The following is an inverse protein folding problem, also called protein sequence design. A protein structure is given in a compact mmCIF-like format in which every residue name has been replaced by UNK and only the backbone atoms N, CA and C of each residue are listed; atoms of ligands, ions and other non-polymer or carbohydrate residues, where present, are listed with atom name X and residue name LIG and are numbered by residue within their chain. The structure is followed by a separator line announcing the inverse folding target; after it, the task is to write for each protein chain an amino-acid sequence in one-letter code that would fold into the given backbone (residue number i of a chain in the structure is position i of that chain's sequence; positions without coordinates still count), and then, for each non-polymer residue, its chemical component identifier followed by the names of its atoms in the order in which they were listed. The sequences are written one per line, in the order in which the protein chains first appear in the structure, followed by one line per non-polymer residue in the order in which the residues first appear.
data_IF_169065515446
#
_entry.id   IF_169065515446
#
_cell.length_a   1.000
_cell.length_b   1.000
_cell.length_c   1.000
_cell.angle_alpha   90.00
_cell.angle_beta   90.00
_cell.angle_gamma   90.00
#
_symmetry.space_group_name_H-M   'P 1'
#
loop_
_entity.id
_entity.type
_entity.pdbx_description
1 polymer ?
#
# COMPACT_ATOMS: atom_id res chain seq x y z
N UNK A 1 -11.45 -9.64 2.51
CA UNK A 1 -10.11 -9.34 2.24
C UNK A 1 -10.74 -8.74 0.82
N UNK A 2 -10.73 -6.85 0.32
CA UNK A 2 -10.93 -6.53 -0.71
C UNK A 2 -9.95 -6.38 -1.63
N UNK A 3 -9.28 -7.72 -2.48
CA UNK A 3 -8.38 -7.33 -3.41
C UNK A 3 -8.66 -6.38 -5.47
N UNK A 4 -7.83 -5.50 -5.46
CA UNK A 4 -7.72 -4.21 -6.40
C UNK A 4 -6.48 -3.70 -7.25
N UNK A 5 -6.78 -3.70 -8.34
CA UNK A 5 -5.51 -3.75 -9.13
C UNK A 5 -5.40 -2.12 -9.05
N UNK A 6 -3.86 -1.73 -9.78
CA UNK A 6 -3.94 -0.44 -9.90
C UNK A 6 -3.01 -0.26 -10.99
N UNK A 7 -2.72 0.20 -12.15
CA UNK A 7 -1.98 0.38 -12.77
C UNK A 7 -0.74 1.60 -13.00
N UNK A 8 0.10 1.39 -13.17
CA UNK A 8 1.56 2.27 -12.90
C UNK A 8 2.63 2.03 -13.18
N UNK A 9 2.94 3.57 -14.16
CA UNK A 9 4.52 3.78 -14.82
C UNK A 9 5.15 3.54 -13.53
N UNK A 10 5.95 2.42 -13.53
CA UNK A 10 7.64 2.23 -13.31
C UNK A 10 8.68 2.39 -13.99
N UNK A 11 10.11 2.58 -13.21
CA UNK A 11 11.38 2.76 -14.41
C UNK A 11 10.96 1.47 -15.41
N UNK A 12 10.84 0.38 -15.17
CA UNK A 12 10.46 -0.53 -15.87
C UNK A 12 9.11 -0.91 -16.87
N UNK A 13 8.39 0.52 -17.18
CA UNK A 13 7.43 0.65 -18.46
C UNK A 13 6.08 0.21 -16.97
N UNK A 14 5.03 0.02 -17.61
CA UNK A 14 3.47 0.08 -17.47
C UNK A 14 3.30 -1.61 -16.84
N UNK A 15 2.75 -1.07 -15.57
CA UNK A 15 2.80 -2.39 -14.52
C UNK A 15 1.80 -2.22 -14.23
N UNK A 16 1.11 -3.12 -14.22
CA UNK A 16 -0.22 -3.68 -13.35
C UNK A 16 0.67 -4.41 -11.83
N UNK A 17 -0.44 -3.67 -11.11
CA UNK A 17 -0.16 -3.90 -9.36
C UNK A 17 -1.38 -4.39 -8.87
N UNK A 18 -1.54 -6.11 -8.22
CA UNK A 18 -2.20 -6.40 -7.58
C UNK A 18 -2.24 -5.74 -5.80
N UNK A 19 -3.45 -5.59 -5.50
CA UNK A 19 -3.50 -4.93 -4.26
C UNK A 19 -3.76 -5.44 -3.41
N UNK A 20 -3.76 -6.04 -1.72
CA UNK A 20 -4.22 -6.48 -0.98
C UNK A 20 -4.72 -5.43 0.33
N UNK A 21 -5.59 -5.11 1.05
CA UNK A 21 -5.67 -4.43 2.29
C UNK A 21 -5.12 -5.63 3.07
N UNK A 22 -4.47 -4.82 3.72
CA UNK A 22 -3.97 -5.75 5.49
C UNK A 22 -4.93 -5.25 6.55
N UNK A 23 -5.79 -5.93 6.73
CA UNK A 23 -6.73 -5.65 8.35
C UNK A 23 -6.20 -5.35 9.36
N UNK A 24 -7.21 -4.26 9.55
CA UNK A 24 -6.22 -3.18 10.84
C UNK A 24 -5.68 -3.60 12.16
N UNK A 25 -6.90 -5.34 12.83
CA UNK A 25 -5.86 -5.85 13.67
C UNK A 25 -4.71 -6.44 13.28
N UNK A 26 -3.92 -6.70 12.12
CA UNK A 26 -3.00 -7.29 11.67
C UNK A 26 -1.51 -6.21 11.33
N UNK A 27 -2.00 -4.76 11.50
CA UNK A 27 -1.24 -3.75 11.26
C UNK A 27 0.09 -3.97 12.46
N UNK A 28 1.02 -3.53 11.69
CA UNK A 28 2.65 -3.59 12.37
C UNK A 28 2.27 -2.08 13.50
N UNK A 29 1.86 -1.40 12.89
CA UNK A 29 1.60 -0.30 14.37
C UNK A 29 -0.08 0.51 14.20
N UNK A 30 -0.64 0.75 15.73
CA UNK A 30 -1.98 1.37 15.39
C UNK A 30 -2.11 2.74 14.45
N UNK A 31 -3.50 2.93 13.10
CA UNK A 31 -2.93 3.72 12.48
C UNK A 31 -2.17 3.88 11.83
N UNK A 32 -1.53 3.52 10.93
CA UNK A 32 -0.27 3.09 10.15
C UNK A 32 -1.21 1.92 8.75
N UNK A 33 -2.17 1.72 8.23
CA UNK A 33 -2.19 1.54 6.81
C UNK A 33 -1.26 0.50 5.99
N UNK A 34 -1.52 -0.88 5.92
CA UNK A 34 -0.98 -1.91 5.08
C UNK A 34 -1.50 -2.03 4.12
N UNK A 35 -0.86 -2.35 3.00
CA UNK A 35 -1.39 -3.16 1.54
C UNK A 35 -0.01 -3.81 1.12
N UNK A 36 -0.50 -5.12 0.90
CA UNK A 36 0.45 -5.90 0.34
C UNK A 36 -0.11 -5.62 -1.36
N UNK A 37 1.69 -5.59 -1.70
CA UNK A 37 1.43 -5.10 -2.94
C UNK A 37 2.13 -6.51 -4.01
N UNK A 38 1.67 -6.61 -5.25
CA UNK A 38 2.51 -8.07 -5.93
C UNK A 38 1.93 -8.07 -7.68
N UNK A 39 3.67 -7.94 -7.99
CA UNK A 39 3.54 -8.07 -9.49
C UNK A 39 4.28 -8.45 -10.19
N UNK A 40 4.42 -8.40 -11.55
CA UNK A 40 5.67 -9.85 -12.27
C UNK A 40 6.82 -8.56 -12.80
N UNK A 41 7.75 -8.62 -12.46
CA UNK A 41 8.79 -8.40 -12.93
C UNK A 41 9.79 -9.52 -13.79
N UNK A 42 10.77 -9.06 -14.61
CA UNK A 42 11.97 -10.15 -15.29
C UNK A 42 11.98 -11.26 -14.59
N UNK A 43 12.29 -11.01 -13.32
CA UNK A 43 13.08 -12.08 -12.24
C UNK A 43 12.04 -13.05 -11.23
N UNK A 44 10.82 -12.90 -12.27
CA UNK A 44 9.52 -13.59 -11.17
C UNK A 44 8.32 -12.57 -10.78
N UNK A 45 7.73 -13.09 -9.51
CA UNK A 45 6.98 -11.74 -8.52
C UNK A 45 7.69 -11.30 -7.61
N UNK A 46 7.23 -10.05 -7.61
CA UNK A 46 7.82 -9.24 -6.35
C UNK A 46 6.72 -9.25 -6.10
N UNK A 47 6.74 -9.40 -4.59
CA UNK A 47 5.43 -9.47 -3.40
C UNK A 47 6.30 -8.29 -2.04
N UNK A 48 5.39 -7.10 -1.81
CA UNK A 48 5.99 -6.49 -0.88
C UNK A 48 4.77 -5.81 0.00
N UNK A 49 5.31 -5.39 1.08
CA UNK A 49 3.74 -4.77 2.29
C UNK A 49 4.46 -3.16 2.10
N UNK A 50 3.62 -2.56 1.53
CA UNK A 50 3.64 -0.74 1.47
C UNK A 50 3.02 -0.13 3.19
N UNK A 51 3.59 0.62 3.24
CA UNK A 51 2.49 1.26 4.81
C UNK A 51 2.93 3.07 4.32
N UNK A 52 1.64 3.15 4.39
CA UNK A 52 1.30 4.78 4.69
C UNK A 52 1.85 5.21 6.06
N UNK A 53 2.47 6.20 6.37
CA UNK A 53 2.39 6.83 7.60
C UNK A 53 3.04 8.48 7.71
N UNK A 54 1.82 9.19 8.26
CA UNK A 54 2.16 10.60 8.76
C UNK A 54 2.15 11.30 6.62
N UNK A 55 1.64 9.96 6.01
CA UNK A 55 1.00 10.76 4.39
C UNK A 55 2.37 10.51 3.63
N UNK A 56 3.18 9.86 4.40
CA UNK A 56 4.34 9.21 2.89
C UNK A 56 4.03 7.53 2.72
N UNK A 57 4.37 7.13 2.17
CA UNK A 57 4.45 5.86 1.88
C UNK A 57 6.11 4.77 1.63
N UNK A 58 6.19 3.91 2.46
CA UNK A 58 7.61 3.19 2.35
C UNK A 58 6.92 1.95 1.98
N UNK A 59 8.35 0.97 2.04
CA UNK A 59 8.20 -0.29 2.16
C UNK A 59 8.79 -0.58 3.73
N UNK A 60 7.61 -1.78 4.05
CA UNK A 60 7.33 -1.69 5.59
C UNK A 60 9.29 -2.12 6.06
N UNK A 61 9.47 -3.39 5.28
CA UNK A 61 10.48 -3.88 5.37
C UNK A 61 12.19 -2.41 5.14
N UNK A 62 11.88 -1.46 5.12
CA UNK A 62 13.05 -0.63 4.84
C UNK A 62 12.85 0.49 5.87
N UNK A 63 11.97 0.83 6.78
CA UNK A 63 11.29 1.87 7.82
C UNK A 63 12.21 1.24 8.87
N UNK A 64 13.62 1.23 9.08
CA UNK A 64 13.84 1.13 10.72
C UNK A 64 15.08 1.96 10.71
N UNK A 65 14.98 2.65 11.87
CA UNK A 65 16.24 3.25 12.56
C UNK A 65 16.53 2.44 13.59
N UNK A 66 17.97 2.16 14.08
CA UNK A 66 18.41 1.24 14.96
C UNK A 66 17.26 0.76 16.51
N UNK A 67 16.69 1.28 16.85
CA UNK A 67 15.93 1.60 18.01
C UNK A 67 14.64 0.86 17.86
N UNK A 68 13.71 0.97 16.84
CA UNK A 68 12.49 0.36 16.52
C UNK A 68 12.87 -1.38 16.17
N UNK A 69 12.73 -2.50 17.35
CA UNK A 69 12.74 -3.94 17.41
C UNK A 69 11.12 -4.28 16.69
N UNK A 70 10.17 -3.59 16.89
CA UNK A 70 8.78 -4.42 16.29
C UNK A 70 8.72 -4.15 14.73
N UNK A 71 9.37 -3.31 13.98
CA UNK A 71 9.35 -3.24 12.40
C UNK A 71 9.98 -3.88 11.74
N UNK A 72 11.10 -4.96 11.77
CA UNK A 72 12.43 -5.75 11.54
C UNK A 72 12.00 -6.29 10.62
N UNK A 73 12.52 -6.56 9.88
CA UNK A 73 12.23 -7.80 8.54
C UNK A 73 13.37 -8.74 8.86
N UNK A 74 12.23 -9.91 9.61
CA UNK A 74 12.67 -11.23 9.99
C UNK A 74 12.97 -12.10 8.52
N UNK A 75 13.74 -12.68 7.71
CA UNK A 75 13.85 -13.84 6.93
C UNK A 75 12.89 -14.82 7.23
N UNK A 76 11.62 -15.24 6.44
CA UNK A 76 10.86 -16.43 6.88
C UNK A 76 11.76 -17.36 6.76
N UNK A 77 12.41 -18.06 8.03
CA UNK A 77 12.80 -19.38 8.00
C UNK A 77 13.25 -19.83 9.51
N UNK A 78 13.56 -20.93 9.82
CA UNK A 78 12.88 -22.22 11.25
C UNK A 78 14.13 -20.87 12.04
N UNK A 79 15.01 -20.08 11.69
CA UNK A 79 15.30 -19.25 12.36
C UNK A 79 15.14 -17.47 11.96
N UNK A 80 14.25 -17.02 12.62
CA UNK A 80 13.77 -15.77 12.18
C UNK A 80 14.87 -14.84 12.64
N UNK A 81 15.58 -14.43 11.18
CA UNK A 81 17.41 -13.61 11.50
C UNK A 81 16.69 -12.11 10.83
N UNK A 82 16.73 -11.27 11.65
CA UNK A 82 16.61 -9.96 11.34
C UNK A 82 18.09 -9.59 10.21
N UNK A 83 17.21 -9.37 8.77
CA UNK A 83 18.39 -8.72 7.65
C UNK A 83 18.80 -7.41 7.80
N UNK A 84 19.92 -7.17 8.30
CA UNK A 84 20.81 -6.05 8.57
C UNK A 84 20.60 -5.27 7.49
N UNK A 85 21.00 -5.82 6.48
CA UNK A 85 21.60 -5.24 4.80
C UNK A 85 20.05 -5.69 3.48
N UNK A 86 18.82 -5.42 4.37
CA UNK A 86 17.75 -5.79 3.38
C UNK A 86 17.45 -4.01 2.17
N UNK A 87 17.55 -4.53 1.25
CA UNK A 87 17.10 -3.06 0.30
C UNK A 87 16.05 -3.32 -0.61
N UNK A 88 15.40 -2.38 -0.51
CA UNK A 88 13.69 -2.74 -1.24
C UNK A 88 14.26 -2.79 -2.70
N UNK A 89 13.58 -3.46 -3.30
CA UNK A 89 14.09 -4.10 -4.84
C UNK A 89 12.92 -2.79 -5.46
N UNK A 90 12.29 -1.67 -5.06
CA UNK A 90 11.93 -0.73 -5.62
C UNK A 90 12.05 0.63 -5.17
N UNK A 91 12.54 1.44 -5.95
CA UNK A 91 13.18 2.94 -5.61
C UNK A 91 11.81 3.77 -5.25
N UNK A 92 12.60 4.57 -4.02
CA UNK A 92 11.83 5.55 -3.60
C UNK A 92 10.63 5.88 -4.29
N UNK A 93 10.77 6.58 -5.34
CA UNK A 93 9.98 7.00 -6.70
C UNK A 93 8.87 5.69 -6.98
N UNK A 94 8.93 5.04 -6.97
CA UNK A 94 8.39 4.17 -7.65
C UNK A 94 7.39 3.68 -6.06
N UNK A 95 8.00 3.52 -5.00
CA UNK A 95 6.89 3.69 -3.82
C UNK A 95 6.21 4.36 -3.76
N UNK A 96 6.00 5.58 -4.05
CA UNK A 96 5.68 7.20 -3.99
C UNK A 96 4.18 6.85 -4.86
N UNK A 97 4.76 6.19 -6.35
CA UNK A 97 3.85 6.33 -7.53
C UNK A 97 2.88 5.24 -7.16
N UNK A 98 3.32 3.68 -6.55
CA UNK A 98 2.55 2.71 -6.04
C UNK A 98 1.47 3.27 -5.51
N UNK A 99 1.93 3.92 -4.36
CA UNK A 99 1.26 4.28 -3.13
C UNK A 99 0.31 5.62 -2.95
N UNK A 100 1.08 6.77 -4.57
CA UNK A 100 -0.30 7.85 -4.80
C UNK A 100 -1.26 6.83 -5.35
N UNK A 101 -0.94 6.00 -6.44
CA UNK A 101 -2.10 5.09 -6.74
C UNK A 101 -3.30 4.48 -5.93
N UNK A 102 -2.33 3.59 -5.52
CA UNK A 102 -3.16 3.18 -3.91
C UNK A 102 -3.91 4.14 -3.15
N UNK A 103 -3.92 5.17 -2.58
CA UNK A 103 -4.30 6.41 -2.23
C UNK A 103 -5.81 6.89 -3.07
N UNK A 104 -5.09 7.19 -4.46
CA UNK A 104 -5.99 7.08 -5.44
C UNK A 104 -7.48 6.94 -5.69
N UNK A 105 -6.97 5.25 -5.49
CA UNK A 105 -7.95 4.10 -5.52
C UNK A 105 -9.20 4.35 -3.86
N UNK A 106 -8.00 4.37 -2.70
CA UNK A 106 -9.09 4.59 -2.09
C UNK A 106 -10.02 5.82 -1.76
N UNK A 107 -9.26 6.72 -2.42
CA UNK A 107 -10.19 8.29 -2.13
C UNK A 107 -11.43 8.01 -3.46
N UNK A 108 -11.28 7.67 -4.15
CA UNK A 108 -12.37 7.12 -4.76
C UNK A 108 -13.16 6.46 -4.74
N UNK A 109 -13.24 4.73 -4.37
CA UNK A 109 -13.98 4.46 -3.82
C UNK A 109 -14.57 4.60 -2.40
N UNK A 110 -14.04 5.42 -1.46
CA UNK A 110 -14.52 6.14 -0.63
C UNK A 110 -15.47 7.28 -1.03
N UNK A 111 -15.12 8.00 -1.95
CA UNK A 111 -16.36 9.28 -2.97
C UNK A 111 -16.99 8.57 -3.30
N UNK A 112 -17.26 7.56 -3.95
CA UNK A 112 -18.72 6.75 -4.94
C UNK A 112 -19.44 6.03 -3.75
N UNK A 113 -18.42 5.29 -2.62
CA UNK A 113 -19.56 5.08 -1.52
C UNK A 113 -20.32 6.36 -0.87
N UNK A 114 -19.26 7.19 -0.54
CA UNK A 114 -20.57 8.24 0.33
C UNK A 114 -21.29 9.41 -0.88
N UNK A 115 -21.42 9.11 -2.03
CA UNK A 115 -22.21 9.72 -3.08
C UNK A 115 -23.40 8.50 -3.51
N UNK A 116 -23.41 7.14 -3.12
CA UNK A 116 -24.93 6.50 -2.75
C UNK A 116 -25.88 7.29 -1.68
N UNK A 117 -25.18 7.65 -0.71
CA UNK A 117 -25.73 7.95 0.93
C UNK A 117 -26.39 9.56 1.03
N UNK A 118 -25.70 10.67 -0.32
CA UNK A 118 -25.92 11.63 -0.49
C UNK A 118 -27.76 11.79 -1.18
N UNK A 119 -28.77 12.28 -0.47
CA UNK A 119 -29.91 11.95 -0.68
C UNK A 119 -30.35 12.43 -2.17
N UNK A 120 -30.41 11.99 -3.14
CA UNK A 120 -30.97 13.20 -4.03
C UNK A 120 -32.07 13.97 -3.79
N UNK A 121 -31.77 15.36 -3.51
CA UNK A 121 -32.74 16.43 -3.19
C UNK A 121 -33.82 16.19 -4.64
N UNK A 122 -35.46 15.46 -4.50
CA UNK A 122 -36.06 15.17 -5.20
C UNK A 122 -36.99 17.06 -5.50
N UNK A 123 -36.60 17.64 -6.23
CA UNK A 123 -37.46 18.40 -6.74
C UNK A 123 -36.77 19.81 -5.49
N UNK A 124 -35.72 20.84 -5.93
CA UNK A 124 -35.89 22.43 -5.72
C UNK A 124 -37.22 23.11 -6.29
N UNK A 125 -38.28 23.08 -5.56
CA UNK A 125 -39.28 23.87 -5.94
C UNK A 125 -38.28 25.33 -5.64
N UNK A 126 -38.25 26.00 -7.34
CA UNK A 126 -37.63 27.54 -6.69
C UNK A 126 -38.71 27.86 -6.70
N UNK A 127 -38.43 29.08 -5.51
CA UNK A 127 -39.16 30.20 -4.92
C UNK A 127 -38.82 31.10 -5.66
#
# INVERSE_FOLDING_TARGET
MQEFYIDVVLHRGATRVQVDEVPPESWAMPGTPQFIIEFHTPSGFLTLTLQLEGGNWYDRNTRLSEDDFHLRYFELGPDETWNPDYESPLSTEEIKAIGAAISNHMIVSLTAYMGLFVPQFRNPTLN
#
